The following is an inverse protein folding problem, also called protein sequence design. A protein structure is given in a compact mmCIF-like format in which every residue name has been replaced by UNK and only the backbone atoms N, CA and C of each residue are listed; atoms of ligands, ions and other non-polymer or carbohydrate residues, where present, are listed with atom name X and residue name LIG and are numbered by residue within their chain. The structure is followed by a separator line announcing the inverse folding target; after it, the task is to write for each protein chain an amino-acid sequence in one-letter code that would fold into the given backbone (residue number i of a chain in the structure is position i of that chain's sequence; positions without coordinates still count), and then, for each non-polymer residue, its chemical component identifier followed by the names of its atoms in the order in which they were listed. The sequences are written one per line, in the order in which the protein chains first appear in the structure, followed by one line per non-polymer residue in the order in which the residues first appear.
data_IF_052738040864
#
_entry.id   IF_052738040864
#
_cell.length_a   1.000
_cell.length_b   1.000
_cell.length_c   1.000
_cell.angle_alpha   90.00
_cell.angle_beta   90.00
_cell.angle_gamma   90.00
#
_symmetry.space_group_name_H-M   'P 1'
#
loop_
_entity.id
_entity.type
_entity.pdbx_description
1 polymer ?
#
# COMPACT_ATOMS: atom_id res chain seq x y z
N UNK A 1 6.12 2.27 -6.23
CA UNK A 1 5.22 1.18 -6.09
C UNK A 1 4.21 2.17 -5.71
N UNK A 2 2.84 2.00 -5.96
CA UNK A 2 1.47 2.62 -5.45
C UNK A 2 0.51 2.21 -4.43
N UNK A 3 0.61 2.59 -2.87
CA UNK A 3 -0.40 2.25 -2.12
C UNK A 3 -1.54 3.22 -2.11
N UNK A 4 -2.68 2.35 -2.05
CA UNK A 4 -4.29 3.19 -2.43
C UNK A 4 -4.31 3.10 -0.99
N UNK A 5 -4.54 4.23 -0.37
CA UNK A 5 -5.32 4.62 0.95
C UNK A 5 -5.95 5.53 1.39
N UNK A 6 -6.86 5.85 2.56
CA UNK A 6 -7.02 7.37 3.35
C UNK A 6 -6.49 7.46 4.73
N UNK A 7 -5.87 8.90 5.00
CA UNK A 7 -5.50 9.45 6.30
C UNK A 7 -5.52 8.45 7.41
N UNK A 8 -7.48 8.80 7.51
CA UNK A 8 -8.46 8.15 7.98
C UNK A 8 -8.55 6.40 8.69
N UNK A 9 -7.72 5.92 7.63
CA UNK A 9 -7.90 4.05 7.68
C UNK A 9 -6.71 3.68 8.21
N UNK A 10 -7.70 3.06 9.47
CA UNK A 10 -7.01 1.74 10.54
C UNK A 10 -6.02 1.09 9.92
N UNK A 11 -6.33 0.23 9.18
CA UNK A 11 -5.84 -0.73 8.18
C UNK A 11 -5.01 0.07 6.90
N UNK A 12 -5.00 1.26 6.60
CA UNK A 12 -3.98 2.21 5.98
C UNK A 12 -2.87 2.49 6.92
N UNK A 13 -3.09 2.71 8.19
CA UNK A 13 -2.08 2.98 8.91
C UNK A 13 -1.18 2.14 9.61
N UNK A 14 -1.82 1.08 9.46
CA UNK A 14 -0.96 -0.72 9.60
C UNK A 14 -0.22 -0.29 8.73
N UNK A 15 0.20 -0.14 7.67
CA UNK A 15 0.79 -0.15 6.65
C UNK A 15 1.56 1.45 6.38
N UNK A 16 0.98 2.14 6.68
CA UNK A 16 1.68 3.29 6.36
C UNK A 16 2.72 3.78 7.67
N UNK A 17 2.63 3.16 9.09
CA UNK A 17 3.97 2.94 9.99
C UNK A 17 4.46 1.90 9.35
N UNK A 18 4.66 1.32 8.56
CA UNK A 18 5.91 0.41 8.05
C UNK A 18 6.84 1.06 6.68
N UNK A 19 6.10 2.14 6.07
CA UNK A 19 6.68 2.61 4.98
C UNK A 19 7.36 3.45 5.49
N UNK A 20 6.89 4.74 7.04
CA UNK A 20 7.71 5.65 7.53
C UNK A 20 8.51 4.98 8.60
N UNK A 21 8.47 4.20 9.41
CA UNK A 21 9.65 3.92 9.78
C UNK A 21 10.79 2.90 9.26
N UNK A 22 10.42 2.48 7.54
CA UNK A 22 11.53 1.79 7.52
C UNK A 22 12.23 2.87 6.13
N UNK A 23 11.50 3.89 6.01
CA UNK A 23 12.20 5.18 5.35
C UNK A 23 11.94 4.78 3.84
N UNK A 24 10.93 4.11 3.73
CA UNK A 24 10.39 4.38 2.01
C UNK A 24 10.20 5.31 1.39
N UNK A 25 11.32 5.29 0.30
CA UNK A 25 11.17 6.55 -0.17
C UNK A 25 9.79 6.89 -1.39
N UNK A 26 9.14 8.30 -1.19
CA UNK A 26 8.09 8.22 -2.18
C UNK A 26 7.97 7.58 -3.49
N UNK A 27 9.17 8.29 -4.16
CA UNK A 27 9.49 7.52 -5.37
C UNK A 27 10.12 6.48 -5.55
N UNK A 28 9.66 5.24 -4.68
CA UNK A 28 10.17 3.96 -4.47
C UNK A 28 8.40 3.63 -4.34
N UNK A 29 7.66 4.07 -3.56
CA UNK A 29 6.45 3.39 -3.13
C UNK A 29 5.83 5.36 -2.50
N UNK A 30 4.71 5.50 -3.04
CA UNK A 30 3.99 6.53 -3.31
C UNK A 30 2.55 6.28 -2.21
N UNK A 31 2.12 6.81 -1.58
CA UNK A 31 0.54 6.89 -1.34
C UNK A 31 -0.52 7.60 -2.25
N UNK A 32 -1.57 7.22 -2.80
CA UNK A 32 -2.11 7.24 -3.28
C UNK A 32 -3.86 7.34 -2.63
N UNK A 33 -4.53 8.87 -2.98
CA UNK A 33 -5.83 8.38 -2.22
C UNK A 33 -6.38 8.05 -3.01
N UNK A 34 -7.27 6.99 -2.82
CA UNK A 34 -8.76 6.36 -3.79
C UNK A 34 -9.35 7.23 -4.30
N UNK A 35 -9.73 9.00 -3.86
CA UNK A 35 -10.31 9.50 -3.80
C UNK A 35 -9.63 10.35 -5.41
N UNK A 36 -8.38 10.38 -5.54
CA UNK A 36 -7.49 11.03 -6.66
C UNK A 36 -7.75 10.21 -8.17
N UNK A 37 -8.36 8.77 -7.98
CA UNK A 37 -8.61 7.62 -8.87
C UNK A 37 -9.97 7.61 -9.08
N UNK A 38 -11.03 8.56 -8.63
CA UNK A 38 -12.62 8.33 -8.63
C UNK A 38 -13.38 7.67 -7.74
N UNK A 39 -12.94 7.24 -6.54
CA UNK A 39 -13.33 6.36 -5.01
C UNK A 39 -13.11 5.08 -5.21
N UNK A 40 -13.91 4.48 -4.34
CA UNK A 40 -14.06 2.97 -4.14
C UNK A 40 -14.72 2.40 -4.97
N UNK A 41 -15.70 3.40 -5.82
CA UNK A 41 -16.51 2.22 -6.99
C UNK A 41 -16.13 2.55 -7.93
N UNK A 42 -15.05 3.52 -8.60
CA UNK A 42 -15.14 3.97 -9.77
C UNK A 42 -14.29 2.73 -9.73
N UNK A 43 -14.09 2.39 -11.70
CA UNK A 43 -13.60 1.29 -12.50
C UNK A 43 -12.42 1.06 -12.02
N UNK A 44 -11.71 2.52 -12.17
CA UNK A 44 -9.95 2.28 -12.04
C UNK A 44 -9.70 2.00 -10.76
N UNK A 45 -10.37 2.02 -9.83
CA UNK A 45 -9.99 1.80 -8.35
C UNK A 45 -10.41 0.20 -8.53
N UNK A 46 -11.54 -0.46 -8.35
CA UNK A 46 -12.07 -1.89 -8.69
C UNK A 46 -11.57 -2.88 -9.71
N UNK A 47 -10.49 -2.17 -10.90
CA UNK A 47 -9.30 -3.09 -11.29
C UNK A 47 -7.76 -3.13 -10.71
N UNK A 48 -7.71 -2.72 -9.19
CA UNK A 48 -6.89 -2.13 -8.75
C UNK A 48 -7.28 -3.77 -7.33
N UNK A 49 -8.47 -3.16 -6.83
CA UNK A 49 -9.24 -4.14 -5.81
C UNK A 49 -10.59 -4.03 -5.81
N UNK A 50 -10.89 -5.23 -6.13
CA UNK A 50 -12.54 -6.01 -6.89
C UNK A 50 -13.34 -5.70 -5.45
N UNK A 51 -12.73 -5.84 -4.37
CA UNK A 51 -14.04 -5.28 -3.20
C UNK A 51 -13.72 -4.00 -2.52
N UNK A 52 -13.08 -3.06 -3.37
CA UNK A 52 -13.63 -1.74 -3.00
C UNK A 52 -13.13 -1.49 -2.41
N UNK A 53 -12.20 -1.68 -1.09
CA UNK A 53 -11.43 -2.06 0.18
C UNK A 53 -10.16 -1.23 0.12
N UNK A 54 -9.63 -0.48 1.37
CA UNK A 54 -8.49 0.13 1.65
C UNK A 54 -7.46 -0.88 2.66
N UNK A 55 -5.89 -0.70 2.83
CA UNK A 55 -5.29 -0.18 1.82
C UNK A 55 -5.12 -1.37 0.55
N UNK A 56 -4.37 -0.97 -0.18
CA UNK A 56 -4.19 -2.16 -1.68
C UNK A 56 -2.60 -1.69 -2.44
N UNK A 57 -1.87 -2.43 -2.54
CA UNK A 57 -0.96 -1.77 -3.46
C UNK A 57 -0.66 -2.13 -4.59
N UNK A 58 -0.32 -1.46 -5.58
CA UNK A 58 0.01 -1.87 -6.69
C UNK A 58 0.95 -1.75 -6.86
N UNK A 59 1.98 -3.24 -7.07
CA UNK A 59 3.47 -3.50 -7.79
C UNK A 59 3.77 -2.61 -8.95
N UNK A 60 4.67 -1.83 -8.74
CA UNK A 60 4.92 -1.20 -10.36
C UNK A 60 5.84 -1.95 -11.17
N UNK A 61 6.47 -2.86 -10.88
CA UNK A 61 7.76 -4.13 -11.59
C UNK A 61 7.19 -4.91 -11.80
N UNK A 62 6.03 -5.89 -11.41
CA UNK A 62 5.62 -6.76 -11.61
C UNK A 62 3.55 -6.51 -12.51
N UNK A 63 3.27 -5.39 -11.97
CA UNK A 63 1.64 -5.24 -12.33
C UNK A 63 0.84 -5.97 -11.28
N UNK A 64 1.10 -6.61 -10.12
CA UNK A 64 0.34 -7.24 -9.65
C UNK A 64 -0.55 -6.46 -8.79
N UNK A 65 -1.65 -6.93 -8.18
CA UNK A 65 -2.52 -5.74 -7.12
C UNK A 65 -2.66 -6.66 -5.70
N UNK A 66 -2.06 -6.34 -4.76
CA UNK A 66 -1.89 -6.50 -3.46
C UNK A 66 -3.36 -6.27 -2.43
N UNK A 67 -4.35 -6.91 -2.18
CA UNK A 67 -5.36 -6.26 -1.16
C UNK A 67 -4.66 -7.23 -0.01
N UNK A 68 -5.68 -7.13 1.32
CA UNK A 68 -5.46 -7.11 2.70
C UNK A 68 -4.23 -6.53 3.10
N UNK A 69 -4.36 -5.62 4.08
CA UNK A 69 -3.23 -4.88 4.95
C UNK A 69 -1.84 -5.98 5.49
N UNK A 70 -2.21 -6.80 6.15
CA UNK A 70 -0.98 -7.89 6.21
C UNK A 70 -0.29 -8.41 5.45
N UNK A 71 -1.10 -8.71 4.23
CA UNK A 71 -0.34 -9.11 2.76
C UNK A 71 0.80 -7.77 2.34
N UNK A 72 0.14 -6.57 1.95
CA UNK A 72 0.76 -5.31 1.87
C UNK A 72 2.06 -5.40 3.05
N UNK A 73 1.92 -5.28 4.47
CA UNK A 73 2.60 -5.23 5.16
C UNK A 73 3.57 -5.81 5.01
N UNK A 74 3.64 -7.34 5.05
CA UNK A 74 4.42 -8.32 4.20
C UNK A 74 5.62 -8.23 3.24
N UNK A 75 4.53 -7.18 2.11
CA UNK A 75 5.22 -7.07 1.08
C UNK A 75 6.12 -5.99 1.45
N UNK A 76 5.83 -5.45 1.88
CA UNK A 76 7.16 -3.77 2.37
C UNK A 76 7.95 -4.27 2.72
N UNK A 77 7.66 -4.88 3.95
CA UNK A 77 9.13 -5.83 4.96
C UNK A 77 9.84 -6.27 3.84
N UNK A 78 8.89 -7.61 3.41
CA UNK A 78 9.97 -8.06 1.63
C UNK A 78 11.00 -7.68 1.13
N UNK A 79 10.09 -6.77 0.30
CA UNK A 79 10.84 -5.68 -0.65
C UNK A 79 11.58 -4.79 -0.14
N UNK A 80 11.58 -4.01 1.20
CA UNK A 80 12.50 -3.18 1.71
C UNK A 80 13.81 -3.85 2.65
N UNK A 81 13.82 -5.11 2.43
CA UNK A 81 14.23 -5.68 3.72
C UNK A 81 15.30 -4.82 4.69
N UNK A 82 16.55 -4.20 3.86
CA UNK A 82 17.74 -3.29 4.01
C UNK A 82 17.21 -1.87 4.62
N UNK A 83 16.08 -1.56 4.49
CA UNK A 83 15.65 0.00 5.25
C UNK A 83 15.19 -0.21 6.63
N UNK A 84 15.70 0.80 7.30
CA UNK A 84 15.36 0.89 8.75
C UNK A 84 15.12 -0.12 9.71
N UNK A 85 14.05 -0.17 10.41
CA UNK A 85 13.92 -1.61 11.79
C UNK A 85 13.60 -2.78 10.62
N UNK A 86 13.62 -3.73 11.49
CA UNK A 86 12.85 -4.90 11.21
C UNK A 86 11.79 -5.27 12.14
N UNK A 87 10.41 -5.50 11.18
CA UNK A 87 9.12 -5.65 12.17
C UNK A 87 8.54 -7.42 12.17
N UNK A 88 9.57 -7.81 11.86
CA UNK A 88 9.59 -9.27 12.09
C UNK A 88 10.25 -9.69 13.84
N UNK A 89 9.91 -10.66 14.30
CA UNK A 89 10.31 -11.34 15.45
C UNK A 89 11.90 -11.93 15.37
#
# INVERSE_FOLDING_TARGET
HFQFDLPVSNNGARTRIIMYKKEIPESECAVISVMDVGGFKSEEYLSINPQGKIPSLKCQTTGVTIAESDTVCRYLMSSYSDLGPSFQP
#
